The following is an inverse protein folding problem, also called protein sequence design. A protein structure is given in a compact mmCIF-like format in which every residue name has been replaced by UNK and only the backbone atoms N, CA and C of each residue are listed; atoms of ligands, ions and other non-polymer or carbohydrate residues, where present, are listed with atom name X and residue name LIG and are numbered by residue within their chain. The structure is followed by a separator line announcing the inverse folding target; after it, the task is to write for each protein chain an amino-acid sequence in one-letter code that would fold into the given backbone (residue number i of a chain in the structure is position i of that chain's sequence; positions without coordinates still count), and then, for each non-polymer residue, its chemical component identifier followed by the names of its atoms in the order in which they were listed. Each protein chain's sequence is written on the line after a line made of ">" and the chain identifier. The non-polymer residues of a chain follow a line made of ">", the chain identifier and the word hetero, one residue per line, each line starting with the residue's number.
data_IF_902258058829
#
_entry.id   IF_902258058829
#
_cell.length_a   1.000
_cell.length_b   1.000
_cell.length_c   1.000
_cell.angle_alpha   90.00
_cell.angle_beta   90.00
_cell.angle_gamma   90.00
#
_symmetry.space_group_name_H-M   'P 1'
#
loop_
_entity.id
_entity.type
_entity.pdbx_description
1 polymer ?
#
# COMPACT_ATOMS: atom_id res chain seq x y z
N UNK A 1 42.44 46.73 60.66
CA UNK A 1 41.34 46.91 61.56
C UNK A 1 40.36 47.56 59.58
N UNK A 2 39.07 46.72 60.00
CA UNK A 2 38.70 45.65 60.76
C UNK A 2 38.12 44.67 59.49
N UNK A 3 37.77 43.40 60.05
CA UNK A 3 37.71 42.25 59.10
C UNK A 3 36.03 42.18 58.77
N UNK A 4 35.94 41.94 57.82
CA UNK A 4 34.06 41.61 57.08
C UNK A 4 34.17 40.03 56.81
N UNK A 5 33.78 39.80 58.01
CA UNK A 5 32.54 37.98 57.39
C UNK A 5 31.79 38.15 56.66
N UNK A 6 31.69 37.05 55.81
CA UNK A 6 31.05 37.05 54.28
C UNK A 6 30.03 35.70 54.73
N UNK A 7 28.88 35.60 54.69
CA UNK A 7 28.18 34.23 55.34
C UNK A 7 28.34 33.22 54.37
N UNK A 8 28.32 32.01 54.52
CA UNK A 8 28.13 31.10 53.55
C UNK A 8 26.36 31.06 53.16
N UNK A 9 26.24 30.94 51.78
CA UNK A 9 25.20 30.43 51.47
C UNK A 9 25.43 29.24 50.45
N UNK A 10 25.57 28.07 51.13
CA UNK A 10 25.00 27.17 50.40
C UNK A 10 24.23 26.12 50.72
N UNK A 11 23.63 25.85 49.73
CA UNK A 11 22.63 24.90 50.24
C UNK A 11 20.99 24.95 49.40
N UNK A 12 20.99 24.99 48.01
CA UNK A 12 19.34 24.57 47.25
C UNK A 12 20.15 24.60 46.29
N UNK A 13 20.71 23.16 45.55
CA UNK A 13 20.48 23.26 44.34
C UNK A 13 20.86 21.43 43.68
N UNK A 14 19.75 20.61 44.50
CA UNK A 14 20.22 19.25 44.30
C UNK A 14 18.89 18.54 43.99
N UNK A 15 17.74 19.64 43.93
CA UNK A 15 16.24 19.10 43.71
C UNK A 15 15.81 19.14 42.74
N UNK A 16 16.34 19.90 42.05
CA UNK A 16 15.71 19.83 40.27
C UNK A 16 16.22 18.97 39.77
N UNK A 17 17.00 18.37 39.44
CA UNK A 17 17.45 17.51 38.38
C UNK A 17 16.76 15.79 38.63
N UNK A 18 15.84 15.57 39.81
CA UNK A 18 15.72 14.01 39.87
C UNK A 18 14.59 13.92 39.31
N UNK A 19 13.42 15.40 38.78
CA UNK A 19 12.36 15.08 38.58
C UNK A 19 12.00 15.06 36.92
N UNK A 20 13.51 15.58 36.33
CA UNK A 20 13.58 15.58 34.88
C UNK A 20 13.93 14.21 34.13
N UNK A 21 14.61 13.27 35.09
CA UNK A 21 14.80 11.73 34.59
C UNK A 21 13.62 11.02 34.44
N UNK A 22 12.72 11.41 35.36
CA UNK A 22 11.37 10.30 35.82
C UNK A 22 10.62 10.80 34.31
N UNK A 23 10.64 11.87 33.82
CA UNK A 23 9.95 11.93 32.50
C UNK A 23 9.87 11.49 31.40
N UNK A 24 11.38 11.07 30.85
CA UNK A 24 12.18 10.72 29.74
C UNK A 24 11.75 9.13 29.25
N UNK A 25 11.32 8.77 30.63
CA UNK A 25 10.64 6.97 30.48
C UNK A 25 10.11 6.59 30.26
N UNK A 26 8.75 6.93 29.60
CA UNK A 26 7.74 6.96 28.98
C UNK A 26 7.08 7.49 27.58
N UNK A 27 7.92 7.40 26.53
CA UNK A 27 7.71 8.03 25.30
C UNK A 27 7.58 6.65 25.19
N UNK A 28 6.91 5.73 25.77
CA UNK A 28 6.26 4.48 24.65
C UNK A 28 6.05 4.47 23.48
N UNK A 29 7.08 3.82 22.14
CA UNK A 29 7.21 3.93 21.01
C UNK A 29 5.31 4.19 20.55
N UNK A 30 4.58 5.40 20.04
CA UNK A 30 3.36 5.11 19.55
C UNK A 30 2.47 3.96 18.90
N UNK A 31 3.63 3.62 18.38
CA UNK A 31 3.23 2.60 17.45
C UNK A 31 3.43 1.15 18.28
N UNK A 32 4.14 0.78 18.77
CA UNK A 32 3.95 -0.45 19.69
C UNK A 32 2.66 -0.65 20.65
N UNK A 33 2.51 0.74 21.21
CA UNK A 33 1.38 0.98 22.20
C UNK A 33 0.31 0.57 21.36
N UNK A 34 -0.42 1.06 20.10
CA UNK A 34 -1.27 0.82 19.52
C UNK A 34 -1.14 -0.78 18.63
N UNK A 35 0.03 -1.60 18.37
CA UNK A 35 0.01 -2.79 17.77
C UNK A 35 0.00 -3.56 18.81
N UNK A 36 -0.07 -3.58 20.07
CA UNK A 36 -0.29 -4.53 21.39
C UNK A 36 -1.08 -4.47 22.21
N UNK A 37 -1.97 -3.19 21.75
CA UNK A 37 -3.37 -2.77 22.16
C UNK A 37 -4.62 -4.38 22.04
N UNK A 38 -4.77 -4.49 23.18
CA UNK A 38 -5.57 -5.63 23.13
C UNK A 38 -6.81 -5.93 22.20
N UNK A 39 -7.33 -5.19 21.95
CA UNK A 39 -8.39 -5.04 20.60
C UNK A 39 -7.76 -5.66 19.24
N UNK A 40 -6.18 -5.39 19.38
CA UNK A 40 -5.77 -5.46 18.11
C UNK A 40 -5.36 -6.83 18.42
N UNK A 41 -4.13 -6.54 19.51
CA UNK A 41 -2.71 -8.17 19.15
C UNK A 41 -2.24 -8.57 18.49
N UNK A 42 -1.57 -7.34 17.53
CA UNK A 42 -1.52 -7.49 16.22
C UNK A 42 -0.27 -9.40 16.25
N UNK A 43 0.83 -9.25 17.31
CA UNK A 43 1.29 -10.13 17.41
C UNK A 43 0.98 -11.71 18.15
N UNK A 44 0.00 -11.58 18.68
CA UNK A 44 -0.62 -12.90 19.52
C UNK A 44 -1.57 -13.29 18.51
N UNK A 45 -2.60 -12.72 17.58
CA UNK A 45 -3.47 -13.42 17.20
C UNK A 45 -3.11 -13.90 15.54
N UNK A 46 -3.53 -15.06 15.17
CA UNK A 46 -2.85 -15.20 13.86
C UNK A 46 -3.74 -15.05 12.50
N UNK A 47 -4.30 -14.12 12.80
CA UNK A 47 -5.62 -13.50 11.61
C UNK A 47 -6.18 -14.54 11.26
N UNK A 48 -7.12 -14.01 10.28
CA UNK A 48 -7.74 -14.41 8.87
C UNK A 48 -7.46 -14.18 7.44
N UNK A 49 -6.81 -14.20 7.06
CA UNK A 49 -6.25 -13.52 5.70
C UNK A 49 -6.35 -14.91 4.70
N UNK A 50 -6.24 -14.85 3.39
CA UNK A 50 -5.75 -15.45 2.03
C UNK A 50 -4.70 -16.53 2.70
N UNK A 51 -3.78 -15.99 2.88
CA UNK A 51 -2.47 -16.29 2.85
C UNK A 51 -2.57 -17.63 3.92
N UNK A 52 -3.05 -17.32 4.96
CA UNK A 52 -3.26 -17.71 6.39
C UNK A 52 -3.92 -18.84 6.41
N UNK A 53 -4.88 -18.95 5.41
CA UNK A 53 -5.41 -20.25 4.86
C UNK A 53 -5.15 -21.03 3.89
N UNK A 54 -4.80 -20.43 3.06
CA UNK A 54 -3.64 -21.15 2.12
C UNK A 54 -2.52 -21.87 2.79
N UNK A 55 -1.89 -21.33 3.55
CA UNK A 55 -1.25 -22.11 4.31
C UNK A 55 -1.68 -23.22 5.76
N UNK A 56 -2.44 -22.82 5.88
CA UNK A 56 -3.34 -23.96 6.54
C UNK A 56 -3.74 -25.30 5.84
N UNK A 57 -4.04 -25.38 4.44
CA UNK A 57 -4.47 -26.30 3.79
C UNK A 57 -3.15 -26.76 3.27
N UNK A 58 -2.15 -26.44 3.16
CA UNK A 58 -1.12 -26.52 2.38
C UNK A 58 -0.27 -27.58 3.89
N UNK A 59 -0.67 -27.14 4.94
CA UNK A 59 0.09 -27.77 6.53
C UNK A 59 -0.84 -29.40 6.78
N UNK A 60 -2.34 -29.44 6.11
CA UNK A 60 -2.83 -30.30 6.11
C UNK A 60 -3.17 -31.47 5.14
N UNK A 61 -1.99 -31.18 3.70
CA UNK A 61 -1.71 -31.93 2.87
C UNK A 61 -3.02 -31.50 1.85
N UNK A 62 -4.07 -30.40 2.00
CA UNK A 62 -4.97 -31.00 1.21
C UNK A 62 -5.01 -29.92 0.05
N UNK A 63 -3.84 -29.14 0.05
CA UNK A 63 -3.39 -28.50 -1.68
C UNK A 63 -1.71 -28.86 -1.18
N UNK A 64 -0.84 -28.66 -2.54
CA UNK A 64 0.38 -28.95 -2.64
C UNK A 64 0.58 -27.06 -3.48
N UNK A 65 2.14 -27.11 -3.28
CA UNK A 65 2.49 -26.32 -4.49
C UNK A 65 3.65 -26.82 -4.96
N UNK A 66 3.83 -26.37 -6.54
CA UNK A 66 4.81 -27.17 -7.53
C UNK A 66 6.00 -26.49 -7.61
N UNK A 67 7.02 -27.13 -7.23
CA UNK A 67 8.39 -26.14 -7.35
C UNK A 67 9.08 -25.88 -8.82
N UNK A 68 9.23 -25.34 -9.91
CA UNK A 68 9.16 -24.97 -10.78
C UNK A 68 10.96 -23.92 -11.10
N UNK A 69 12.12 -25.73 -11.03
CA UNK A 69 12.92 -25.56 -11.13
C UNK A 69 13.52 -25.33 -12.70
N UNK A 70 13.07 -25.59 -13.64
CA UNK A 70 13.28 -25.52 -14.94
C UNK A 70 13.61 -24.36 -15.39
N UNK A 71 12.62 -23.49 -14.95
CA UNK A 71 12.76 -21.78 -14.90
C UNK A 71 13.52 -21.07 -13.58
N UNK A 72 13.89 -21.74 -12.72
CA UNK A 72 14.08 -21.03 -11.46
C UNK A 72 13.43 -20.27 -11.14
N UNK A 73 12.09 -20.25 -11.33
CA UNK A 73 10.91 -19.30 -10.60
C UNK A 73 10.20 -20.23 -9.30
N UNK A 74 11.30 -21.44 -9.04
CA UNK A 74 10.67 -21.70 -7.53
C UNK A 74 9.00 -21.90 -7.38
N UNK A 75 8.78 -21.26 -6.23
CA UNK A 75 7.63 -21.93 -5.74
C UNK A 75 6.31 -20.75 -6.50
N UNK A 76 7.06 -19.50 -6.59
CA UNK A 76 5.95 -18.61 -7.75
C UNK A 76 4.63 -18.93 -8.48
N UNK A 77 4.90 -19.54 -9.73
CA UNK A 77 3.68 -19.98 -10.07
C UNK A 77 2.68 -20.45 -9.57
N UNK A 78 3.01 -21.22 -8.63
CA UNK A 78 1.87 -22.01 -8.06
C UNK A 78 1.16 -21.35 -6.76
N UNK A 79 2.18 -20.88 -6.24
CA UNK A 79 1.70 -19.73 -5.57
C UNK A 79 1.05 -18.54 -5.98
N UNK A 80 1.05 -18.36 -6.80
CA UNK A 80 -0.19 -17.02 -7.40
C UNK A 80 -1.30 -17.71 -8.11
N UNK A 81 -1.17 -18.85 -8.13
CA UNK A 81 -2.41 -19.41 -8.81
C UNK A 81 -3.26 -20.11 -8.02
N UNK A 82 -2.41 -20.52 -7.01
CA UNK A 82 -3.29 -21.22 -5.63
C UNK A 82 -3.70 -19.65 -4.80
N UNK A 83 -3.26 -18.80 -5.19
CA UNK A 83 -3.46 -17.13 -4.53
C UNK A 83 -4.61 -16.54 -5.48
N UNK A 84 -4.95 -16.98 -6.74
CA UNK A 84 -5.65 -16.52 -7.37
C UNK A 84 -5.04 -15.18 -8.30
N UNK A 85 -3.92 -14.86 -8.01
CA UNK A 85 -2.98 -13.52 -8.58
C UNK A 85 -2.83 -14.08 -10.05
N UNK A 86 -3.12 -12.66 -10.53
CA UNK A 86 -2.73 -12.79 -12.31
C UNK A 86 -1.40 -12.65 -12.31
N UNK A 87 -0.13 -13.42 -13.18
CA UNK A 87 0.87 -12.45 -13.57
C UNK A 87 0.38 -11.35 -14.00
N UNK A 88 -0.46 -10.98 -14.90
CA UNK A 88 -0.22 -9.63 -15.64
C UNK A 88 -0.33 -8.00 -14.61
N UNK A 89 -0.41 -8.70 -13.05
CA UNK A 89 -0.35 -7.77 -12.19
C UNK A 89 1.34 -7.55 -11.89
N UNK A 90 2.35 -8.20 -12.83
CA UNK A 90 3.47 -7.82 -12.55
C UNK A 90 4.39 -6.25 -12.16
N UNK A 91 5.20 -6.41 -11.63
CA UNK A 91 5.69 -4.56 -11.56
C UNK A 91 6.82 -5.08 -11.48
N UNK A 92 7.96 -4.47 -11.51
CA UNK A 92 8.99 -4.40 -11.47
C UNK A 92 9.63 -3.34 -10.81
N UNK A 93 10.51 -3.38 -9.70
CA UNK A 93 11.27 -2.49 -8.78
C UNK A 93 12.52 -2.91 -8.63
N UNK A 94 13.12 -1.90 -8.76
CA UNK A 94 15.09 -2.04 -8.96
C UNK A 94 15.50 -1.09 -8.06
N UNK A 95 14.97 -0.24 -7.10
CA UNK A 95 15.47 0.45 -6.19
C UNK A 95 15.34 -0.78 -4.76
N UNK A 96 16.55 -0.48 -4.13
CA UNK A 96 17.08 -1.55 -2.76
C UNK A 96 16.26 -1.35 -1.83
N UNK A 97 15.33 -1.34 -2.08
CA UNK A 97 14.54 -0.74 -0.38
C UNK A 97 13.61 -1.80 0.06
N UNK A 98 14.08 -3.03 -0.17
CA UNK A 98 13.71 -4.62 0.52
C UNK A 98 14.92 -5.48 1.24
N UNK A 99 14.36 -5.98 1.92
CA UNK A 99 15.65 -6.36 2.90
C UNK A 99 16.18 -7.35 2.34
N UNK A 100 16.00 -7.67 0.79
CA UNK A 100 16.76 -8.42 -0.12
C UNK A 100 17.25 -7.50 -1.41
N UNK A 101 17.38 -6.10 -0.36
CA UNK A 101 18.32 -5.09 -1.47
C UNK A 101 19.78 -5.52 -1.96
N UNK A 102 20.43 -6.40 -1.41
CA UNK A 102 21.68 -7.17 -1.83
C UNK A 102 21.35 -7.77 -3.15
N UNK A 103 20.19 -8.21 -3.90
CA UNK A 103 20.06 -9.26 -4.85
C UNK A 103 19.65 -8.13 -5.63
N UNK A 104 18.90 -7.31 -5.56
CA UNK A 104 18.43 -6.04 -6.44
C UNK A 104 19.28 -5.62 -6.91
N UNK A 105 18.66 -4.96 -8.44
CA UNK A 105 19.87 -4.02 -8.82
C UNK A 105 18.70 -3.93 -10.39
N UNK A 106 19.09 -2.87 -11.09
CA UNK A 106 18.97 -2.56 -12.64
C UNK A 106 18.81 -3.51 -13.42
N UNK A 107 19.16 -4.65 -13.46
CA UNK A 107 19.42 -5.78 -14.35
C UNK A 107 18.56 -6.98 -13.20
N UNK A 108 18.52 -6.88 -12.54
CA UNK A 108 17.72 -7.84 -11.62
C UNK A 108 16.79 -7.54 -10.77
N UNK A 109 15.70 -6.82 -11.62
CA UNK A 109 14.75 -6.12 -10.37
C UNK A 109 14.22 -7.14 -9.83
N UNK A 110 13.42 -6.74 -8.47
CA UNK A 110 12.33 -7.50 -7.90
C UNK A 110 10.92 -7.47 -8.50
N UNK A 111 10.44 -8.78 -8.91
CA UNK A 111 9.16 -8.43 -9.02
C UNK A 111 8.00 -8.84 -7.89
N UNK A 112 6.88 -7.62 -7.82
CA UNK A 112 5.65 -7.39 -7.30
C UNK A 112 4.45 -8.16 -8.10
N UNK A 113 3.68 -8.62 -8.13
CA UNK A 113 2.39 -9.64 -7.69
C UNK A 113 1.11 -9.33 -7.11
N UNK A 114 0.04 -9.13 -7.75
CA UNK A 114 -0.78 -8.02 -6.53
C UNK A 114 -2.31 -8.58 -6.77
N UNK A 115 -2.99 -8.59 -6.21
CA UNK A 115 -4.48 -8.57 -6.39
C UNK A 115 -4.94 -7.63 -5.58
N UNK A 116 -6.42 -7.58 -4.54
CA UNK A 116 -6.81 -6.51 -3.97
C UNK A 116 -6.81 -6.97 -2.17
N UNK A 117 -5.91 -7.73 -2.30
CA UNK A 117 -5.66 -7.99 -0.78
C UNK A 117 -4.59 -8.69 -0.31
N UNK A 118 -3.70 -9.29 -1.71
CA UNK A 118 -2.48 -9.81 -1.65
C UNK A 118 -1.64 -9.50 -2.41
N UNK A 119 -0.08 -9.67 -1.69
CA UNK A 119 0.96 -8.82 -2.99
C UNK A 119 2.12 -9.84 -2.63
N UNK A 120 3.02 -10.55 -3.33
CA UNK A 120 3.88 -10.97 -3.25
C UNK A 120 4.78 -10.82 -4.27
N UNK A 121 6.30 -10.57 -3.69
CA UNK A 121 7.11 -9.87 -3.92
C UNK A 121 8.40 -11.52 -4.14
N UNK A 122 9.12 -11.30 -5.14
CA UNK A 122 10.29 -12.37 -5.81
C UNK A 122 10.96 -11.67 -6.46
N UNK A 123 12.62 -12.07 -5.65
CA UNK A 123 13.87 -11.74 -6.56
C UNK A 123 14.32 -13.17 -7.74
N UNK A 124 14.35 -13.12 -8.68
CA UNK A 124 14.99 -14.09 -9.35
C UNK A 124 16.60 -14.61 -8.55
N UNK A 125 16.06 -16.44 -8.38
CA UNK A 125 17.11 -16.75 -7.38
C UNK A 125 17.25 -16.68 -5.88
N UNK A 126 16.55 -15.53 -5.28
CA UNK A 126 16.44 -15.14 -3.96
C UNK A 126 16.24 -16.52 -3.04
N UNK A 127 16.50 -16.47 -1.79
CA UNK A 127 16.23 -18.04 -0.76
C UNK A 127 14.91 -17.58 -0.14
N UNK A 128 13.85 -16.30 -0.75
CA UNK A 128 12.31 -16.31 -0.20
C UNK A 128 11.72 -15.75 -1.24
N UNK A 129 9.97 -16.44 -0.92
CA UNK A 129 9.13 -15.12 -1.68
C UNK A 129 8.78 -13.76 -0.32
N UNK A 130 8.62 -13.13 -0.60
CA UNK A 130 7.98 -12.38 0.36
C UNK A 130 6.52 -12.07 -0.17
N UNK A 131 5.44 -12.06 0.61
CA UNK A 131 3.97 -12.14 0.61
C UNK A 131 3.48 -11.53 1.81
N UNK A 132 2.49 -9.88 1.54
CA UNK A 132 2.26 -9.49 2.31
C UNK A 132 0.39 -9.67 2.14
N UNK A 133 -0.34 -9.62 3.36
CA UNK A 133 -1.43 -10.43 3.50
C UNK A 133 -2.65 -9.26 3.81
N UNK A 134 -3.58 -8.83 3.32
CA UNK A 134 -4.61 -7.93 4.36
C UNK A 134 -5.12 -8.22 4.76
N UNK A 135 -5.56 -8.16 6.54
CA UNK A 135 -6.13 -9.22 7.43
C UNK A 135 -6.99 -7.87 7.47
N UNK A 136 -8.86 -8.61 7.71
CA UNK A 136 -9.63 -7.26 7.79
C UNK A 136 -9.87 -6.72 9.25
N UNK A 137 -8.87 -7.09 10.05
CA UNK A 137 -8.94 -6.77 11.71
C UNK A 137 -7.44 -6.19 11.78
N UNK A 138 -6.14 -6.93 11.38
CA UNK A 138 -4.93 -6.66 11.53
C UNK A 138 -4.17 -5.58 10.75
N UNK A 139 -4.89 -5.41 9.55
CA UNK A 139 -3.90 -5.06 8.40
C UNK A 139 -2.98 -6.01 7.70
N UNK A 140 -1.82 -5.04 7.28
CA UNK A 140 -0.91 -5.80 6.68
C UNK A 140 -0.37 -7.03 7.54
N UNK A 141 -0.67 -8.63 7.24
CA UNK A 141 0.37 -9.53 7.81
C UNK A 141 1.11 -10.15 6.94
N UNK A 142 2.28 -10.26 7.18
CA UNK A 142 3.54 -10.21 6.36
C UNK A 142 4.09 -11.88 6.57
N UNK A 143 4.42 -12.44 5.40
CA UNK A 143 4.49 -14.02 5.76
C UNK A 143 5.77 -14.14 4.30
N UNK A 144 6.81 -15.50 4.86
CA UNK A 144 7.91 -15.71 3.79
C UNK A 144 7.39 -17.10 3.10
N UNK A 145 8.19 -17.45 2.37
CA UNK A 145 7.96 -18.80 1.75
C UNK A 145 9.28 -19.19 0.74
N UNK A 146 10.06 -20.24 1.62
CA UNK A 146 11.42 -20.37 1.05
C UNK A 146 11.51 -21.11 -0.44
N UNK A 147 12.25 -20.43 -0.67
CA UNK A 147 12.77 -20.95 -2.29
C UNK A 147 13.21 -22.77 -2.43
N UNK A 148 13.34 -23.48 -1.54
CA UNK A 148 13.91 -24.53 -1.89
C UNK A 148 12.48 -25.59 -2.04
N UNK A 149 13.00 -26.31 -3.12
CA UNK A 149 12.12 -27.87 -3.23
C UNK A 149 11.68 -28.57 -1.48
N UNK A 150 10.70 -28.61 -1.21
CA UNK A 150 10.12 -29.58 0.08
C UNK A 150 8.78 -29.71 -0.23
N UNK A 151 8.85 -31.38 0.54
CA UNK A 151 7.39 -32.32 0.38
C UNK A 151 5.79 -31.56 0.73
N UNK A 152 6.79 -30.43 1.88
CA UNK A 152 5.38 -29.71 2.37
C UNK A 152 5.98 -27.99 2.38
N UNK A 153 5.52 -26.83 1.66
CA UNK A 153 6.28 -26.09 1.69
C UNK A 153 5.49 -25.10 3.04
N UNK A 154 6.41 -24.52 3.62
CA UNK A 154 5.79 -24.04 4.66
C UNK A 154 5.46 -21.99 4.49
N UNK A 155 4.61 -21.72 4.53
CA UNK A 155 4.50 -20.36 4.49
C UNK A 155 4.53 -19.51 6.02
N UNK A 156 5.73 -19.15 6.63
CA UNK A 156 5.94 -19.04 8.11
C UNK A 156 5.61 -16.94 8.07
N UNK A 157 4.85 -16.70 8.97
CA UNK A 157 4.55 -15.07 9.41
C UNK A 157 5.85 -14.27 10.05
N UNK A 158 6.06 -13.51 9.39
CA UNK A 158 7.71 -12.76 9.46
C UNK A 158 7.10 -11.45 10.14
N UNK A 159 7.20 -11.13 11.11
CA UNK A 159 6.58 -9.70 11.96
C UNK A 159 7.92 -8.87 11.80
N UNK A 160 8.91 -9.17 11.11
CA UNK A 160 10.54 -7.89 11.21
C UNK A 160 10.27 -7.26 10.28
N UNK A 161 9.38 -7.28 9.10
CA UNK A 161 8.75 -6.64 8.24
C UNK A 161 8.11 -5.15 8.97
N UNK A 162 7.46 -5.07 9.55
CA UNK A 162 7.26 -4.01 10.61
C UNK A 162 8.63 -3.13 11.11
N UNK A 163 9.71 -3.53 10.56
CA UNK A 163 10.75 -2.38 10.66
C UNK A 163 10.47 -1.25 9.49
N UNK A 164 10.08 -1.68 8.84
CA UNK A 164 10.20 -0.70 7.74
C UNK A 164 8.29 -0.50 6.93
N UNK A 165 7.16 -1.59 7.79
CA UNK A 165 5.79 -1.45 7.22
C UNK A 165 5.58 -1.26 8.54
N UNK A 166 5.70 -0.84 9.14
CA UNK A 166 5.06 0.22 10.40
C UNK A 166 5.66 1.22 10.98
N UNK A 167 5.36 2.15 9.49
CA UNK A 167 6.21 3.85 9.70
C UNK A 167 4.93 4.80 9.89
N UNK A 168 5.57 6.29 10.20
CA UNK A 168 4.18 7.09 9.52
C UNK A 168 3.98 7.00 7.72
N UNK A 169 4.87 6.80 6.89
CA UNK A 169 4.30 6.54 5.38
C UNK A 169 3.11 5.41 5.16
N UNK A 170 2.93 4.50 6.41
CA UNK A 170 1.82 3.40 6.27
C UNK A 170 1.12 4.08 7.57
N UNK A 171 0.96 5.48 7.55
CA UNK A 171 0.03 5.64 9.16
C UNK A 171 -0.31 5.18 10.00
N UNK A 172 1.15 4.94 10.62
CA UNK A 172 1.54 3.97 11.84
C UNK A 172 0.49 2.97 12.01
N UNK A 173 0.52 1.90 10.94
CA UNK A 173 -0.49 0.25 10.97
C UNK A 173 0.44 -0.09 10.21
N UNK A 174 0.53 -1.41 10.56
CA UNK A 174 0.90 -2.40 9.26
C UNK A 174 -0.22 -2.31 8.06
N UNK A 175 1.21 -1.88 7.16
CA UNK A 175 0.81 -1.26 5.98
C UNK A 175 1.45 -1.69 4.90
N UNK A 176 1.40 -1.08 3.16
CA UNK A 176 2.01 -1.44 2.49
C UNK A 176 2.28 0.17 1.76
N UNK A 177 3.20 0.51 1.17
CA UNK A 177 3.69 2.00 0.57
C UNK A 177 4.43 1.21 -0.81
N UNK A 178 3.89 2.35 -1.76
CA UNK A 178 4.84 2.26 -2.86
C UNK A 178 5.74 3.64 -2.98
N UNK A 179 6.98 3.40 -3.19
CA UNK A 179 8.12 4.44 -3.15
C UNK A 179 8.63 4.76 -4.35
N UNK A 180 8.40 5.91 -4.90
CA UNK A 180 9.51 6.77 -5.69
C UNK A 180 10.76 7.24 -4.98
N UNK A 181 12.08 6.31 -5.45
CA UNK A 181 13.30 6.81 -4.91
C UNK A 181 14.14 7.05 -5.98
N UNK A 182 14.81 7.80 -5.51
CA UNK A 182 16.43 7.90 -6.60
C UNK A 182 17.41 6.79 -5.94
N UNK A 183 17.45 6.30 -7.28
CA UNK A 183 18.85 5.24 -7.03
C UNK A 183 19.83 5.77 -6.80
N UNK A 184 20.43 5.88 -5.78
CA UNK A 184 22.35 6.56 -6.02
C UNK A 184 23.00 5.62 -5.22
N UNK A 185 24.21 5.34 -5.29
CA UNK A 185 25.14 3.84 -5.29
C UNK A 185 25.86 4.40 -4.03
N UNK A 186 25.66 5.38 -3.56
CA UNK A 186 26.58 5.72 -2.44
C UNK A 186 26.15 6.03 -1.10
N UNK A 187 24.42 5.93 -1.16
CA UNK A 187 23.39 6.05 0.30
C UNK A 187 22.79 4.67 0.68
N UNK A 188 23.49 4.46 1.26
CA UNK A 188 22.78 3.24 2.22
C UNK A 188 21.13 2.79 2.83
N UNK A 189 20.69 4.42 2.84
CA UNK A 189 19.34 4.85 2.75
C UNK A 189 18.51 5.33 1.72
N UNK A 190 18.97 5.01 0.74
CA UNK A 190 18.26 5.42 -0.54
C UNK A 190 16.86 5.61 0.02
N UNK A 191 15.96 4.87 0.08
CA UNK A 191 14.64 4.89 0.62
C UNK A 191 14.32 6.51 1.24
N UNK A 192 15.04 6.46 2.03
CA UNK A 192 14.85 7.91 3.15
C UNK A 192 14.88 9.06 2.24
N UNK A 193 15.03 8.91 1.01
CA UNK A 193 14.95 10.28 -0.34
C UNK A 193 13.95 9.67 -0.83
N UNK A 194 12.94 8.43 -0.55
CA UNK A 194 12.16 8.66 -1.45
C UNK A 194 10.64 9.08 -0.91
N UNK A 195 9.35 9.22 -1.93
CA UNK A 195 8.67 9.65 -1.61
C UNK A 195 7.54 8.76 -1.68
N UNK A 196 6.76 8.59 -0.40
CA UNK A 196 5.48 8.06 -1.00
C UNK A 196 4.13 7.96 -2.17
N UNK A 197 4.24 6.96 -3.13
CA UNK A 197 3.18 7.60 -4.44
C UNK A 197 2.26 6.51 -3.69
N UNK A 198 0.63 7.69 -4.25
CA UNK A 198 -0.34 7.42 -4.17
C UNK A 198 -1.35 8.38 -5.51
N UNK A 199 -2.13 8.04 -5.58
CA UNK A 199 -3.13 8.88 -6.74
C UNK A 199 -3.13 10.66 -6.59
N UNK A 200 -2.65 10.89 -5.30
CA UNK A 200 -2.65 12.18 -5.23
C UNK A 200 -1.18 12.94 -5.97
N UNK A 201 0.08 11.67 -5.47
CA UNK A 201 1.07 12.13 -6.31
C UNK A 201 1.18 12.72 -7.54
N UNK A 202 1.69 14.00 -8.17
CA UNK A 202 2.04 14.64 -9.29
C UNK A 202 2.80 13.49 -10.21
N UNK A 203 2.06 12.83 -11.36
CA UNK A 203 2.90 12.42 -11.82
C UNK A 203 4.44 11.96 -12.47
N UNK A 204 5.13 13.41 -12.60
CA UNK A 204 6.59 13.50 -12.62
C UNK A 204 6.86 13.65 -11.67
N UNK A 205 6.38 13.38 -10.47
CA UNK A 205 7.26 12.50 -8.87
C UNK A 205 7.37 10.97 -9.22
N UNK A 206 6.23 10.50 -9.74
CA UNK A 206 6.15 8.71 -9.49
C UNK A 206 7.07 8.17 -10.23
N UNK A 207 7.36 6.79 -9.62
CA UNK A 207 8.30 5.94 -9.92
C UNK A 207 9.41 5.52 -10.23
N UNK A 208 9.94 6.55 -9.52
CA UNK A 208 11.81 6.71 -9.65
C UNK A 208 12.05 5.11 -8.71
N UNK A 209 13.01 4.28 -9.52
CA UNK A 209 13.39 3.06 -8.90
C UNK A 209 12.70 1.83 -9.19
N UNK A 210 11.52 2.41 -10.39
CA UNK A 210 10.57 0.83 -10.68
C UNK A 210 10.71 1.02 -12.37
N UNK A 211 10.50 -0.21 -13.22
CA UNK A 211 10.36 0.05 -14.63
C UNK A 211 9.04 0.25 -14.81
N UNK A 212 9.01 1.28 -15.66
CA UNK A 212 7.27 1.38 -16.45
C UNK A 212 6.75 1.05 -17.72
N UNK A 213 6.15 -0.18 -18.41
CA UNK A 213 6.00 -0.42 -19.34
C UNK A 213 4.37 0.19 -20.32
N UNK A 214 4.09 0.09 -20.99
CA UNK A 214 3.18 0.61 -21.70
C UNK A 214 3.30 1.27 -23.19
N UNK A 215 2.17 1.38 -24.04
CA UNK A 215 1.90 1.94 -25.28
C UNK A 215 1.97 3.13 -25.21
N UNK A 216 1.34 4.02 -24.13
CA UNK A 216 1.24 5.14 -24.01
C UNK A 216 1.61 5.08 -22.50
N UNK A 217 3.07 5.81 -22.27
CA UNK A 217 3.24 6.76 -21.40
C UNK A 217 4.15 7.35 -20.82
N UNK A 218 3.33 8.60 -19.80
CA UNK A 218 3.42 9.71 -19.49
C UNK A 218 4.85 10.22 -19.72
N UNK A 219 5.38 11.46 -20.63
CA UNK A 219 6.59 11.70 -21.14
C UNK A 219 7.28 12.43 -19.90
N UNK A 220 6.92 12.70 -18.82
CA UNK A 220 7.77 12.90 -17.67
C UNK A 220 7.40 12.27 -16.40
N UNK A 221 8.35 11.31 -15.94
CA UNK A 221 8.02 10.41 -14.95
C UNK A 221 9.40 10.26 -14.10
N UNK A 222 9.83 9.48 -12.95
CA UNK A 222 10.65 9.12 -12.41
C UNK A 222 11.51 7.74 -12.86
N UNK A 223 10.72 7.10 -13.29
CA UNK A 223 10.85 5.53 -13.71
C UNK A 223 11.29 5.19 -15.00
N UNK A 224 11.67 3.87 -15.16
CA UNK A 224 12.86 3.59 -16.49
C UNK A 224 14.37 4.38 -16.38
N UNK A 225 14.45 5.10 -15.08
CA UNK A 225 16.04 5.20 -14.72
C UNK A 225 17.06 4.82 -14.13
N UNK A 226 17.39 3.81 -14.55
CA UNK A 226 18.14 3.10 -13.87
C UNK A 226 19.67 3.49 -13.60
N UNK A 227 20.10 4.55 -13.68
CA UNK A 227 21.37 5.05 -13.78
C UNK A 227 21.38 5.41 -12.30
N UNK A 228 22.38 4.77 -11.20
CA UNK A 228 22.79 5.14 -10.01
C UNK A 228 23.17 6.74 -10.59
N UNK A 229 22.78 7.70 -9.64
CA UNK A 229 23.37 9.25 -9.85
C UNK A 229 24.06 9.46 -8.43
N UNK A 230 25.08 10.24 -8.90
CA UNK A 230 25.87 10.78 -7.47
C UNK A 230 25.03 12.03 -6.66
N UNK A 231 25.17 11.86 -5.17
CA UNK A 231 24.12 13.14 -4.68
C UNK A 231 24.34 14.37 -5.06
N UNK A 232 25.93 14.84 -5.74
CA UNK A 232 25.93 15.69 -6.23
C UNK A 232 25.44 16.22 -7.51
N UNK A 233 25.00 15.63 -7.99
CA UNK A 233 24.05 15.10 -9.62
C UNK A 233 22.89 15.32 -9.36
N UNK A 234 21.82 15.48 -8.37
CA UNK A 234 20.47 15.09 -7.86
C UNK A 234 20.11 16.92 -8.62
N UNK A 235 20.74 17.58 -8.46
CA UNK A 235 20.16 19.19 -8.31
C UNK A 235 19.95 19.12 -9.63
N UNK A 236 20.36 18.12 -10.93
CA UNK A 236 19.96 18.55 -12.49
C UNK A 236 18.78 17.41 -12.44
N UNK A 237 17.59 18.10 -13.19
CA UNK A 237 16.61 17.16 -14.24
C UNK A 237 16.92 15.78 -14.16
N UNK A 238 16.33 14.64 -13.99
CA UNK A 238 16.65 13.87 -14.60
C UNK A 238 16.61 13.90 -16.12
N UNK A 239 16.92 13.31 -17.46
CA UNK A 239 17.04 13.18 -18.74
C UNK A 239 15.33 12.65 -19.09
N UNK A 240 14.93 12.63 -19.78
CA UNK A 240 13.16 11.83 -19.90
C UNK A 240 13.69 10.45 -19.95
N UNK A 241 12.80 9.79 -19.67
CA UNK A 241 13.26 8.21 -18.77
C UNK A 241 12.51 7.71 -20.49
N UNK A 242 13.54 6.33 -21.09
CA UNK A 242 13.11 5.77 -22.13
C UNK A 242 11.66 4.99 -21.73
N UNK A 243 11.26 5.50 -22.87
CA UNK A 243 10.12 4.69 -23.34
C UNK A 243 10.11 3.03 -23.85
N UNK A 244 9.37 2.42 -22.98
CA UNK A 244 9.53 0.74 -22.48
C UNK A 244 8.03 0.04 -23.11
N UNK A 245 7.92 -0.41 -24.13
CA UNK A 245 6.56 -1.08 -24.49
C UNK A 245 6.77 -2.50 -23.67
N UNK A 246 8.01 -3.25 -23.86
CA UNK A 246 8.27 -4.42 -22.73
C UNK A 246 9.46 -4.31 -22.02
N UNK A 247 9.39 -5.28 -21.40
CA UNK A 247 10.99 -5.09 -20.11
C UNK A 247 12.26 -5.47 -21.18
N UNK A 248 11.53 -6.47 -22.07
CA UNK A 248 12.48 -7.04 -22.89
C UNK A 248 13.92 -5.85 -23.39
N UNK A 249 13.40 -4.75 -23.64
CA UNK A 249 14.19 -3.75 -24.02
C UNK A 249 15.30 -3.29 -22.91
N UNK A 250 15.04 -3.49 -21.93
CA UNK A 250 15.30 -2.78 -20.58
C UNK A 250 16.36 -4.27 -19.98
N UNK A 251 15.89 -5.86 -20.11
CA UNK A 251 16.21 -6.49 -19.20
C UNK A 251 16.80 -7.93 -20.34
N UNK A 252 18.35 -8.18 -20.03
CA UNK A 252 18.72 -8.84 -20.65
C UNK A 252 17.83 -10.42 -20.47
N UNK A 253 17.61 -10.33 -19.63
CA UNK A 253 16.93 -11.64 -18.53
C UNK A 253 15.44 -11.86 -18.08
N UNK A 254 14.88 -10.78 -19.38
CA UNK A 254 13.36 -10.78 -19.26
C UNK A 254 12.51 -11.98 -19.23
N UNK A 255 12.89 -13.19 -20.13
CA UNK A 255 12.27 -14.41 -20.03
C UNK A 255 12.38 -15.51 -18.87
N UNK A 256 12.51 -14.44 -17.47
CA UNK A 256 13.17 -15.11 -16.14
C UNK A 256 11.34 -14.84 -15.60
N UNK A 257 10.80 -13.90 -15.73
CA UNK A 257 10.02 -13.11 -15.34
C UNK A 257 8.66 -13.43 -15.85
N UNK A 258 7.27 -13.98 -15.35
CA UNK A 258 6.00 -14.58 -15.81
C UNK A 258 4.97 -13.10 -16.77
N UNK A 259 5.34 -12.11 -16.61
CA UNK A 259 4.56 -10.94 -17.96
C UNK A 259 5.84 -10.51 -18.57
N UNK A 260 5.94 -10.11 -19.77
CA UNK A 260 6.62 -9.33 -20.49
C UNK A 260 6.26 -7.65 -20.11
N UNK A 261 5.97 -7.73 -18.85
CA UNK A 261 5.49 -6.15 -18.83
C UNK A 261 5.84 -5.75 -17.01
N UNK A 262 6.04 -4.23 -16.96
CA UNK A 262 5.82 -3.63 -15.47
C UNK A 262 5.00 -2.31 -15.98
N UNK A 263 3.56 -2.72 -15.77
CA UNK A 263 2.61 -2.46 -16.42
C UNK A 263 2.10 -1.18 -15.82
N UNK A 264 2.15 0.01 -16.36
CA UNK A 264 1.37 1.66 -16.44
C UNK A 264 0.28 1.32 -15.31
N UNK A 265 -0.85 0.92 -15.81
CA UNK A 265 -2.03 0.87 -15.68
C UNK A 265 -1.76 0.14 -14.19
N UNK A 266 -1.38 -1.10 -13.91
CA UNK A 266 -1.13 -1.81 -12.94
C UNK A 266 -0.20 -1.14 -11.74
N UNK A 267 0.61 -0.38 -12.19
CA UNK A 267 1.27 0.30 -11.46
C UNK A 267 0.53 1.74 -10.76
N UNK A 268 -0.61 2.11 -11.38
CA UNK A 268 -1.18 3.27 -10.93
C UNK A 268 -2.50 2.73 -9.52
N UNK A 269 -3.12 1.29 -10.09
CA UNK A 269 -3.76 0.81 -9.39
C UNK A 269 -3.36 0.38 -8.12
N UNK A 270 -1.68 -0.07 -8.06
CA UNK A 270 -1.23 -0.29 -6.94
C UNK A 270 -0.68 1.04 -6.15
N UNK A 271 -0.39 2.56 -6.64
CA UNK A 271 0.06 3.46 -5.84
C UNK A 271 -1.35 3.58 -4.92
N UNK A 272 -2.89 3.56 -5.56
CA UNK A 272 -3.97 3.69 -4.90
C UNK A 272 -4.40 2.87 -3.87
N UNK A 273 -4.01 1.59 -4.37
CA UNK A 273 -4.52 0.77 -3.43
C UNK A 273 -3.62 1.15 -1.80
N UNK A 274 -2.09 0.67 -2.14
CA UNK A 274 -1.55 0.72 -0.70
C UNK A 274 -1.72 1.67 0.11
N UNK A 275 -2.49 2.76 -0.05
CA UNK A 275 -2.86 3.55 0.79
C UNK A 275 -3.75 3.61 1.21
N UNK A 276 -4.73 3.10 0.27
CA UNK A 276 -6.23 2.87 0.48
C UNK A 276 -6.28 1.80 1.99
N UNK A 277 -5.54 0.78 1.93
CA UNK A 277 -5.04 -0.40 2.64
C UNK A 277 -4.93 0.30 3.73
N UNK A 278 -4.17 0.71 3.67
CA UNK A 278 -3.34 1.36 5.18
C UNK A 278 -4.37 2.46 6.12
N UNK A 279 -5.87 3.30 4.98
CA UNK A 279 -6.55 4.12 5.56
C UNK A 279 -7.75 2.99 6.17
N UNK A 280 -8.05 1.78 5.37
CA UNK A 280 -8.99 1.11 5.93
C UNK A 280 -8.41 -0.10 7.24
N UNK A 281 -7.46 -0.05 7.53
CA UNK A 281 -6.74 -0.66 8.77
C UNK A 281 -6.50 0.75 9.90
N UNK A 282 -6.25 1.98 9.41
CA UNK A 282 -6.14 3.15 10.33
C UNK A 282 -8.01 3.04 10.85
N UNK A 283 -8.75 3.62 10.33
CA UNK A 283 -9.89 3.57 10.85
C UNK A 283 -10.45 2.25 11.76
N UNK A 284 -9.95 1.01 10.81
CA UNK A 284 -10.67 -0.09 12.02
C UNK A 284 -9.82 -0.38 13.14
N UNK A 285 -8.20 0.05 13.20
CA UNK A 285 -7.65 -0.16 14.51
C UNK A 285 -8.35 1.54 15.78
N UNK A 286 -8.46 2.34 14.82
CA UNK A 286 -8.84 3.74 15.66
C UNK A 286 -10.35 3.63 16.33
N UNK A 287 -10.91 2.89 15.56
CA UNK A 287 -12.49 2.44 16.14
C UNK A 287 -12.72 1.22 17.16
N UNK A 288 -12.08 0.18 16.93
CA UNK A 288 -11.64 -0.94 17.58
C UNK A 288 -10.80 -0.66 19.16
N UNK A 289 -9.45 0.24 19.01
CA UNK A 289 -9.11 0.86 20.22
C UNK A 289 -9.81 1.93 21.03
N UNK A 290 -10.73 2.94 19.93
CA UNK A 290 -12.26 3.54 20.88
C UNK A 290 -12.94 2.80 21.38
N UNK A 291 -13.82 1.84 20.67
CA UNK A 291 -15.00 1.07 21.43
C UNK A 291 -13.68 0.13 22.75
N UNK A 292 -12.92 -0.60 22.94
CA UNK A 292 -12.48 -1.32 23.79
C UNK A 292 -12.08 -0.20 25.05
N UNK A 293 -12.03 1.10 24.80
CA UNK A 293 -11.56 2.25 26.06
C UNK A 293 -12.70 2.65 25.93
N UNK A 294 -14.12 2.61 25.64
CA UNK A 294 -15.59 3.02 25.93
C UNK A 294 -14.83 4.54 25.71
N UNK A 295 -13.77 5.03 24.49
CA UNK A 295 -13.60 6.59 24.42
C UNK A 295 -14.76 7.24 23.56
N UNK A 296 -14.68 8.52 23.56
CA UNK A 296 -15.51 9.10 22.49
C UNK A 296 -14.73 8.59 20.87
N UNK A 297 -15.86 8.65 19.68
CA UNK A 297 -15.10 8.24 18.64
C UNK A 297 -14.70 9.46 17.70
N UNK A 298 -14.44 10.85 18.15
CA UNK A 298 -14.09 11.93 17.54
C UNK A 298 -12.56 11.61 16.70
N UNK A 299 -11.92 11.51 17.35
CA UNK A 299 -10.68 10.54 16.54
C UNK A 299 -10.95 9.90 15.33
N UNK A 300 -12.18 8.61 15.25
CA UNK A 300 -12.37 8.19 14.09
C UNK A 300 -12.60 9.09 12.85
N UNK A 301 -13.31 10.12 13.28
CA UNK A 301 -14.37 11.30 12.26
C UNK A 301 -13.31 11.71 11.56
N UNK A 302 -12.08 11.72 11.70
CA UNK A 302 -10.40 12.35 11.04
C UNK A 302 -10.24 11.54 10.39
N UNK A 303 -10.07 10.01 10.64
CA UNK A 303 -9.40 8.85 9.94
C UNK A 303 -10.56 8.50 8.79
N UNK A 304 -12.30 8.35 9.09
CA UNK A 304 -13.50 8.56 8.01
C UNK A 304 -13.46 9.73 7.11
N UNK A 305 -13.14 10.54 7.33
CA UNK A 305 -13.34 11.66 6.12
C UNK A 305 -12.00 11.69 5.48
N UNK A 306 -10.79 10.99 5.55
CA UNK A 306 -9.81 11.04 4.95
C UNK A 306 -9.91 9.91 3.99
N UNK A 307 -10.58 8.40 4.89
CA UNK A 307 -11.09 7.28 4.18
C UNK A 307 -12.12 7.73 2.97
N UNK A 308 -12.97 8.41 3.32
CA UNK A 308 -13.95 8.49 2.04
C UNK A 308 -13.54 10.21 0.99
N UNK A 309 -12.76 10.83 1.10
CA UNK A 309 -12.09 11.76 0.57
C UNK A 309 -11.01 10.84 -0.27
N UNK A 310 -10.20 9.45 -0.10
CA UNK A 310 -9.25 9.19 -0.85
C UNK A 310 -10.29 8.10 -1.53
N UNK A 311 -11.26 7.52 -1.16
CA UNK A 311 -12.08 6.74 -1.64
C UNK A 311 -12.94 7.46 -2.77
N UNK A 312 -13.32 8.97 -2.97
CA UNK A 312 -13.77 9.51 -3.84
C UNK A 312 -12.64 10.13 -4.92
N UNK A 313 -11.59 10.16 -4.49
CA UNK A 313 -10.23 10.53 -5.38
C UNK A 313 -10.26 12.18 -5.24
N UNK A 314 -10.45 12.18 -3.83
CA UNK A 314 -10.21 13.99 -4.02
C UNK A 314 -8.86 14.31 -3.86
N UNK A 315 -8.61 15.23 -4.47
CA UNK A 315 -7.24 15.60 -4.39
C UNK A 315 -6.07 14.91 -5.40
N UNK A 316 -7.07 14.00 -6.41
CA UNK A 316 -6.09 13.22 -7.12
C UNK A 316 -5.42 14.06 -8.69
N UNK A 317 -3.93 13.87 -8.31
CA UNK A 317 -3.46 14.52 -9.17
C UNK A 317 -3.77 14.18 -10.79
N UNK A 318 -3.99 15.42 -11.58
CA UNK A 318 -4.53 15.24 -13.00
C UNK A 318 -3.08 14.42 -14.01
N UNK A 319 -3.42 13.55 -14.99
CA UNK A 319 -3.14 13.02 -15.67
C UNK A 319 -2.44 13.74 -16.96
N UNK A 320 -1.29 14.42 -17.28
CA UNK A 320 -0.95 15.02 -18.29
C UNK A 320 -0.93 14.41 -19.86
N UNK A 321 -1.57 13.11 -19.79
CA UNK A 321 -1.66 12.84 -21.03
C UNK A 321 -3.02 11.56 -21.12
N UNK A 322 -3.35 11.14 -21.55
CA UNK A 322 -3.84 9.61 -22.03
C UNK A 322 -2.51 8.35 -21.46
N UNK A 323 -2.92 7.72 -21.17
CA UNK A 323 -2.30 6.51 -20.29
C UNK A 323 -2.87 5.25 -20.82
N UNK A 324 -1.54 4.26 -21.82
CA UNK A 324 -2.76 2.82 -22.34
C UNK A 324 -1.25 1.84 -21.94
N UNK A 325 -1.78 0.94 -20.66
CA UNK A 325 -0.90 -0.20 -20.39
C UNK A 325 -1.15 -1.26 -21.45
N UNK A 326 -0.76 -2.20 -20.83
CA UNK A 326 -1.42 -3.99 -21.32
C UNK A 326 -2.61 -3.97 -21.46
N UNK A 327 -3.29 -4.45 -21.91
CA UNK A 327 -4.58 -4.69 -22.47
C UNK A 327 -4.77 -6.18 -21.50
N UNK A 328 -4.00 -6.49 -21.00
CA UNK A 328 -4.13 -7.84 -20.38
C UNK A 328 -4.55 -7.30 -18.97
N UNK A 329 -3.63 -6.60 -18.13
CA UNK A 329 -4.07 -6.24 -17.11
C UNK A 329 -5.28 -5.52 -16.68
N UNK A 330 -5.62 -4.44 -17.72
CA UNK A 330 -6.83 -3.59 -17.54
C UNK A 330 -7.94 -4.39 -17.78
N UNK A 331 -8.11 -5.35 -18.46
CA UNK A 331 -9.37 -6.49 -19.36
C UNK A 331 -9.38 -7.56 -17.48
N UNK A 332 -8.03 -8.05 -16.67
CA UNK A 332 -8.13 -8.80 -15.90
C UNK A 332 -8.30 -8.15 -14.55
N UNK A 333 -8.39 -6.65 -14.53
CA UNK A 333 -8.33 -6.41 -13.22
C UNK A 333 -10.34 -5.33 -13.39
N UNK A 334 -10.73 -5.11 -14.51
CA UNK A 334 -11.89 -4.72 -14.86
C UNK A 334 -12.77 -5.88 -14.44
N UNK A 335 -12.70 -7.48 -15.04
CA UNK A 335 -13.27 -8.43 -14.98
C UNK A 335 -13.69 -9.14 -13.14
N UNK A 336 -12.87 -8.61 -12.32
CA UNK A 336 -13.13 -8.93 -10.85
C UNK A 336 -14.13 -8.03 -10.04
N UNK A 337 -14.49 -7.32 -11.05
CA UNK A 337 -15.70 -6.28 -10.35
C UNK A 337 -17.14 -6.52 -10.80
N UNK A 338 -18.01 -6.24 -9.48
CA UNK A 338 -19.68 -6.28 -9.76
C UNK A 338 -19.78 -5.55 -10.86
N UNK A 339 -20.71 -5.46 -11.61
CA UNK A 339 -21.41 -4.63 -12.16
C UNK A 339 -23.41 -4.47 -12.01
N UNK A 340 -23.02 -3.44 -12.57
CA UNK A 340 -24.90 -3.07 -12.71
C UNK A 340 -25.74 -3.34 -13.49
N UNK A 341 -26.38 -3.59 -13.66
CA UNK A 341 -28.17 -3.39 -14.43
C UNK A 341 -27.03 -3.16 -16.15
N UNK A 342 -26.32 -1.75 -16.16
CA UNK A 342 -26.07 -1.16 -17.55
C UNK A 342 -24.31 -1.97 -17.71
N UNK A 343 -23.87 -2.56 -16.89
CA UNK A 343 -22.39 -3.05 -17.41
C UNK A 343 -21.78 -2.28 -16.75
N UNK A 344 -22.31 -0.89 -15.75
CA UNK A 344 -20.64 -0.13 -15.04
C UNK A 344 -20.56 -0.75 -13.57
N UNK A 345 -19.10 -0.62 -13.51
CA UNK A 345 -18.54 -0.85 -12.67
C UNK A 345 -17.38 -0.09 -12.06
N UNK A 346 -17.36 0.21 -10.34
CA UNK A 346 -15.88 0.96 -9.90
C UNK A 346 -14.85 0.48 -10.33
N UNK A 347 -14.61 -0.66 -11.02
CA UNK A 347 -13.10 -1.48 -11.37
C UNK A 347 -12.83 -0.89 -13.26
N UNK A 348 -13.88 0.09 -13.59
CA UNK A 348 -13.42 0.23 -15.10
C UNK A 348 -12.64 1.89 -14.89
N UNK A 349 -10.93 1.59 -15.50
CA UNK A 349 -10.05 2.45 -15.61
C UNK A 349 -10.98 3.25 -16.88
N UNK A 350 -10.44 4.83 -16.50
CA UNK A 350 -10.20 6.06 -17.12
C UNK A 350 -9.18 5.94 -18.43
N UNK A 351 -8.11 6.25 -17.58
CA UNK A 351 -6.54 6.48 -18.07
C UNK A 351 -6.29 7.17 -18.92
N UNK A 352 -7.32 8.55 -18.87
CA UNK A 352 -7.46 9.76 -20.29
C UNK A 352 -7.34 10.84 -19.28
N UNK A 353 -8.28 11.05 -18.17
CA UNK A 353 -8.09 12.55 -17.17
C UNK A 353 -8.12 11.72 -15.55
N UNK A 354 -8.43 10.55 -15.44
CA UNK A 354 -8.18 10.49 -14.08
C UNK A 354 -7.80 8.46 -13.89
N UNK A 355 -7.56 8.20 -12.99
CA UNK A 355 -7.41 6.91 -12.89
C UNK A 355 -8.62 5.70 -12.97
N UNK A 356 -9.90 6.28 -12.40
CA UNK A 356 -10.74 5.23 -12.53
C UNK A 356 -12.24 6.25 -13.32
N UNK A 357 -13.09 5.45 -14.34
CA UNK A 357 -14.26 5.89 -14.78
C UNK A 357 -15.43 6.65 -13.66
N UNK A 358 -15.28 5.87 -13.02
CA UNK A 358 -16.61 6.29 -11.83
C UNK A 358 -15.31 7.03 -10.84
N UNK A 359 -15.46 7.79 -10.21
CA UNK A 359 -14.48 8.52 -9.36
C UNK A 359 -15.11 7.41 -7.87
N UNK A 360 -14.71 6.44 -7.75
CA UNK A 360 -15.10 6.00 -6.02
C UNK A 360 -14.08 4.86 -5.87
N UNK A 361 -13.54 4.87 -5.05
CA UNK A 361 -12.66 3.63 -4.85
C UNK A 361 -13.31 2.02 -5.10
N UNK A 362 -12.56 1.23 -5.98
CA UNK A 362 -12.89 -0.21 -5.54
C UNK A 362 -13.14 -0.92 -4.72
N UNK A 363 -11.87 -0.57 -3.45
CA UNK A 363 -11.60 -1.57 -2.44
C UNK A 363 -12.68 -0.83 -1.65
N UNK A 364 -14.31 -0.30 -1.80
CA UNK A 364 -15.02 -0.82 -0.78
C UNK A 364 -15.42 -1.68 -0.84
N UNK A 365 -14.84 -2.80 -1.68
CA UNK A 365 -15.63 -4.04 -2.04
C UNK A 365 -14.96 -4.86 -1.08
N UNK A 366 -13.04 -4.52 -0.91
CA UNK A 366 -12.60 -4.91 0.13
C UNK A 366 -13.31 -6.06 1.46
N UNK A 367 -12.93 -6.97 1.38
CA UNK A 367 -13.76 -7.50 2.63
C UNK A 367 -13.09 -6.59 4.58
N UNK A 368 -11.85 -6.26 4.23
CA UNK A 368 -11.55 -5.13 5.31
C UNK A 368 -12.20 -3.83 5.40
N UNK A 369 -13.26 -3.61 4.88
CA UNK A 369 -13.71 -2.69 4.50
C UNK A 369 -15.29 -3.27 5.02
N UNK A 370 -16.07 -4.31 4.85
CA UNK A 370 -16.82 -5.13 5.54
C UNK A 370 -16.41 -5.24 6.88
N UNK A 371 -15.60 -5.87 6.69
CA UNK A 371 -14.91 -6.37 8.97
C UNK A 371 -14.78 -5.26 9.37
N UNK A 372 -14.77 -3.69 8.95
CA UNK A 372 -14.53 -2.49 9.59
C UNK A 372 -16.10 -2.56 11.12
N UNK A 373 -15.77 -2.21 12.20
CA UNK A 373 -17.09 -1.87 13.17
C UNK A 373 -17.95 -1.34 12.60
N UNK A 374 -18.76 -1.94 12.91
CA UNK A 374 -20.64 -1.43 12.12
C UNK A 374 -21.23 0.98 12.53
N UNK A 375 -20.34 0.76 14.06
CA UNK A 375 -19.90 2.15 14.45
C UNK A 375 -19.35 3.46 12.62
N UNK A 376 -18.18 2.47 12.60
CA UNK A 376 -17.20 3.27 11.94
C UNK A 376 -18.23 2.96 10.11
N UNK A 377 -18.43 1.68 9.44
CA UNK A 377 -19.05 1.97 8.22
C UNK A 377 -20.31 2.42 8.13
N UNK A 378 -21.00 3.08 9.14
CA UNK A 378 -22.19 4.08 9.46
C UNK A 378 -21.53 5.08 8.85
N UNK A 379 -20.30 5.55 9.86
CA UNK A 379 -19.80 6.91 9.41
C UNK A 379 -19.38 6.93 8.25
N UNK A 380 -18.98 6.24 7.62
CA UNK A 380 -18.18 5.84 6.04
C UNK A 380 -19.59 6.41 5.30
N UNK A 381 -20.48 5.64 5.79
CA UNK A 381 -21.78 6.06 4.38
C UNK A 381 -22.28 6.86 4.78
N UNK A 382 -22.77 7.22 5.55
CA UNK A 382 -23.30 8.66 5.73
C UNK A 382 -22.79 10.35 5.56
N UNK A 383 -21.14 9.68 5.20
CA UNK A 383 -20.16 10.96 4.94
C UNK A 383 -20.06 10.81 3.52
N UNK A 384 -20.03 9.71 2.84
CA UNK A 384 -20.51 9.04 1.19
C UNK A 384 -21.73 9.58 0.39
N UNK A 385 -22.54 9.69 1.38
CA UNK A 385 -23.79 9.74 0.85
C UNK A 385 -24.04 11.44 1.01
N UNK A 386 -23.81 12.21 2.07
CA UNK A 386 -23.56 13.72 2.25
C UNK A 386 -22.80 14.30 0.76
N UNK A 387 -21.84 13.59 0.32
CA UNK A 387 -20.97 14.18 -0.76
C UNK A 387 -21.68 13.53 -2.05
N UNK A 388 -21.98 12.70 -2.43
CA UNK A 388 -22.43 12.26 -3.64
C UNK A 388 -24.60 12.70 -3.85
N UNK A 389 -24.85 12.93 -2.64
CA UNK A 389 -25.96 13.63 -2.80
C UNK A 389 -25.87 15.04 -3.30
N UNK A 390 -24.81 15.83 -2.96
CA UNK A 390 -24.50 17.30 -3.16
C UNK A 390 -24.88 17.61 -1.85
N UNK A 391 -25.29 17.52 -0.38
CA UNK A 391 -25.63 17.75 0.72
C UNK A 391 -24.04 18.70 1.34
N UNK A 392 -22.83 17.96 0.94
CA UNK A 392 -21.31 18.61 0.85
C UNK A 392 -21.33 19.41 0.09
N UNK A 393 -20.75 21.01 0.30
CA UNK A 393 -20.50 21.84 -0.73
C UNK A 393 -18.96 22.23 -0.71
N UNK A 394 -18.42 21.53 0.12
CA UNK A 394 -17.16 21.83 0.33
C UNK A 394 -16.18 21.66 -1.20
N UNK A 395 -15.46 22.88 -1.30
CA UNK A 395 -15.26 22.91 -2.63
C UNK A 395 -13.75 22.38 -3.34
N UNK A 396 -13.36 21.22 -2.48
CA UNK A 396 -12.71 20.17 -2.79
C UNK A 396 -13.17 19.10 -3.84
N UNK A 397 -14.74 18.82 -3.42
CA UNK A 397 -16.22 17.71 -4.13
C UNK A 397 -15.63 18.74 -5.23
N UNK A 398 -15.65 19.92 -5.84
CA UNK A 398 -16.00 20.40 -7.08
C UNK A 398 -15.79 19.56 -8.19
N UNK A 399 -14.91 18.67 -8.06
CA UNK A 399 -14.35 17.81 -9.55
C UNK A 399 -15.37 16.55 -9.39
N UNK A 400 -16.57 16.08 -8.47
CA UNK A 400 -17.05 15.27 -8.70
C UNK A 400 -18.61 15.98 -9.42
N UNK A 401 -18.17 15.87 -10.78
CA UNK A 401 -19.90 16.32 -11.77
C UNK A 401 -21.43 15.63 -10.80
N UNK A 402 -22.44 16.19 -10.99
CA UNK A 402 -23.29 15.75 -10.86
C UNK A 402 -23.78 14.53 -11.35
N UNK A 403 -22.86 13.95 -12.54
CA UNK A 403 -23.17 12.55 -13.47
C UNK A 403 -22.61 11.98 -12.71
N UNK A 404 -20.66 11.73 -12.35
CA UNK A 404 -20.15 11.37 -11.15
C UNK A 404 -20.83 10.93 -10.13
N UNK A 405 -21.17 11.69 -9.39
CA UNK A 405 -22.27 11.44 -7.84
C UNK A 405 -23.38 10.34 -8.59
N UNK A 406 -24.23 10.67 -9.50
CA UNK A 406 -26.03 9.96 -10.01
C UNK A 406 -24.98 8.55 -10.46
N UNK A 407 -23.69 8.68 -11.03
CA UNK A 407 -23.62 6.91 -11.38
C UNK A 407 -22.87 6.46 -10.33
N UNK A 408 -22.00 6.76 -9.42
CA UNK A 408 -21.89 6.26 -8.42
C UNK A 408 -22.83 5.81 -7.19
N UNK A 409 -23.79 6.57 -7.22
CA UNK A 409 -25.18 5.86 -6.53
C UNK A 409 -25.29 4.98 -6.60
N UNK A 410 -25.75 4.84 -8.47
CA UNK A 410 -26.11 3.76 -9.21
C UNK A 410 -25.70 2.47 -8.74
N UNK A 411 -24.66 2.96 -9.39
CA UNK A 411 -23.60 1.32 -8.90
C UNK A 411 -23.54 1.20 -7.67
N UNK A 412 -23.52 1.51 -6.83
CA UNK A 412 -23.21 1.20 -5.11
C UNK A 412 -24.64 0.59 -4.87
N UNK A 413 -25.77 1.32 -5.35
CA UNK A 413 -26.82 1.16 -5.06
C UNK A 413 -27.14 -0.87 -5.72
N UNK A 414 -27.05 -1.03 -7.09
CA UNK A 414 -26.96 -2.42 -7.94
C UNK A 414 -25.88 -3.54 -7.40
N UNK A 415 -24.80 -3.12 -6.63
CA UNK A 415 -23.65 -3.71 -6.33
C UNK A 415 -22.79 -3.94 -5.09
N UNK A 416 -23.34 -3.02 -4.06
CA UNK A 416 -22.65 -2.91 -2.59
C UNK A 416 -23.74 -3.17 -1.87
N UNK A 417 -23.81 -5.07 -1.15
CA UNK A 417 -24.48 -4.94 -0.25
C UNK A 417 -24.76 -4.66 1.06
N UNK A 418 -25.95 -4.63 1.48
CA UNK A 418 -25.82 -4.05 2.48
C UNK A 418 -25.64 -1.92 3.02
N UNK A 419 -26.14 -1.45 1.94
CA UNK A 419 -26.13 0.04 2.33
C UNK A 419 -27.11 0.12 2.98
N UNK A 420 -27.33 1.43 4.01
CA UNK A 420 -27.95 1.53 4.30
C UNK A 420 -29.44 2.13 3.54
N UNK A 421 -30.49 2.66 4.31
CA UNK A 421 -31.64 2.72 3.19
C UNK A 421 -31.47 4.38 2.68
N UNK A 422 -31.14 5.28 3.49
CA UNK A 422 -30.90 6.40 2.85
C UNK A 422 -30.15 6.80 1.56
N UNK A 423 -29.67 5.33 0.85
CA UNK A 423 -28.70 5.22 -0.70
C UNK A 423 -29.77 4.90 -0.97
N UNK A 424 -31.37 4.17 -0.63
CA UNK A 424 -32.37 3.84 -1.60
C UNK A 424 -33.27 5.12 -1.52
#
# INVERSE_FOLDING_TARGET
>A
MPSGVWPRRGAILVLAVGAAIGLGAQRRDAFSASREHPAIAYAEREGDNRVRRLSATLERGAARLSFDEAHGRGYLPSLLDALGISPESQLLVFSETSRQAKQISPGHPRAIYFDDSVAVGWVPGAEHLEIAAHDAEQGVVFYTLAQRGAETPRVARDVSCLLCHLSWDTLAVPGLMTLSTFPMSDDPYAYANGVVVDHRTPVPERWGGWYVTGRLVPAQHMGNAPVIRPAAELAKPPAAPPKLESIARALPNAGVYLSPHSDVAALMVLNHQTHATNLLTWVGWETRVALAQGAPLDRVDDAVRELVDYFLFVDEAPLPQPIEGAPEFAAAFAARGPRDGAGRSLRQLDLTTRLMRYPCSYMIYNTAFDALPGVAREKIYARLWRVLSGEEHDRRYARLSAADRRAVIEILRATKAKLPAYFE
#
